data_IF_553425764163
#
_entry.id   IF_553425764163
#
_cell.length_a   1.000
_cell.length_b   1.000
_cell.length_c   1.000
_cell.angle_alpha   90.00
_cell.angle_beta   90.00
_cell.angle_gamma   90.00
#
_symmetry.space_group_name_H-M   'P 1'
#
loop_
_entity.id
_entity.type
_entity.pdbx_description
1 polymer ?
#
# COMPACT_ATOMS: atom_id res chain seq x y z
N UNK A 1 -23.59 13.13 51.57
CA UNK A 1 -22.36 12.85 50.46
C UNK A 1 -22.41 12.76 49.81
N UNK A 2 -21.64 13.50 48.78
CA UNK A 2 -21.57 14.11 47.01
C UNK A 2 -20.26 13.78 46.98
N UNK A 3 -20.44 12.29 46.04
CA UNK A 3 -19.32 12.12 45.38
C UNK A 3 -18.92 12.26 44.04
N UNK A 4 -18.12 14.36 44.01
CA UNK A 4 -17.89 14.43 42.43
C UNK A 4 -17.09 13.39 41.76
N UNK A 5 -17.82 12.84 40.25
CA UNK A 5 -17.43 12.50 39.34
C UNK A 5 -15.84 13.45 38.84
N UNK A 6 -14.92 13.39 38.39
CA UNK A 6 -13.52 13.88 37.82
C UNK A 6 -13.80 13.77 36.77
N UNK A 7 -14.26 14.50 35.77
CA UNK A 7 -14.19 15.12 34.66
C UNK A 7 -13.21 14.92 34.06
N UNK A 8 -12.25 13.75 33.41
CA UNK A 8 -11.26 13.35 32.43
C UNK A 8 -11.29 14.50 31.44
N UNK A 9 -10.04 14.85 31.05
CA UNK A 9 -9.80 16.10 29.95
C UNK A 9 -9.35 14.90 29.33
N UNK A 10 -9.98 14.84 28.25
CA UNK A 10 -10.27 13.98 26.71
C UNK A 10 -8.44 14.49 26.66
N UNK A 11 -7.48 13.99 26.15
CA UNK A 11 -5.78 14.72 25.77
C UNK A 11 -6.60 15.24 24.33
N UNK A 12 -6.08 16.40 23.95
CA UNK A 12 -6.02 17.12 23.04
C UNK A 12 -5.94 16.62 21.35
N UNK A 13 -6.17 16.10 20.49
CA UNK A 13 -5.75 15.76 19.48
C UNK A 13 -4.48 16.32 19.10
N UNK A 14 -3.65 15.22 19.39
CA UNK A 14 -1.95 16.44 18.52
C UNK A 14 -2.21 17.17 16.73
N UNK A 15 -1.68 18.04 16.62
CA UNK A 15 -1.77 18.43 15.34
C UNK A 15 -0.54 18.24 14.99
N UNK A 16 -0.53 16.99 13.91
CA UNK A 16 0.80 16.67 13.13
C UNK A 16 1.12 17.87 12.10
N UNK A 17 2.12 18.28 11.52
CA UNK A 17 2.25 19.37 10.34
C UNK A 17 3.03 18.14 9.35
N UNK A 18 2.51 17.77 8.31
CA UNK A 18 3.26 16.74 7.29
C UNK A 18 3.09 17.58 5.85
N UNK A 19 4.48 17.49 5.14
CA UNK A 19 4.65 17.18 3.79
C UNK A 19 4.29 16.44 3.12
N UNK A 20 3.26 16.70 1.98
CA UNK A 20 2.98 15.67 1.01
C UNK A 20 3.45 16.70 -0.40
N UNK A 21 4.48 15.66 -1.16
CA UNK A 21 4.92 15.58 -2.73
C UNK A 21 3.59 15.17 -3.26
N UNK A 22 2.94 15.99 -4.08
CA UNK A 22 1.92 16.28 -4.81
C UNK A 22 1.71 16.54 -6.11
N UNK A 23 1.67 15.96 -6.91
CA UNK A 23 1.68 16.60 -8.61
C UNK A 23 0.93 17.84 -8.72
N UNK A 24 2.03 18.80 -9.68
CA UNK A 24 0.79 20.07 -9.46
C UNK A 24 -0.65 20.40 -10.36
N UNK A 25 -0.91 19.92 -10.90
CA UNK A 25 -2.25 19.55 -11.34
C UNK A 25 -3.02 19.14 -10.31
N UNK A 26 -2.70 17.90 -9.49
CA UNK A 26 -3.46 17.71 -8.13
C UNK A 26 -3.70 19.21 -6.61
N UNK A 27 -2.50 19.72 -7.00
CA UNK A 27 -2.27 21.09 -6.07
C UNK A 27 -3.09 21.90 -6.31
N UNK A 28 -3.43 22.42 -7.41
CA UNK A 28 -4.29 23.55 -8.61
C UNK A 28 -5.41 22.77 -8.14
N UNK A 29 -5.83 21.73 -8.65
CA UNK A 29 -7.28 21.05 -8.71
C UNK A 29 -8.12 21.22 -6.89
N UNK A 30 -6.77 20.40 -6.23
CA UNK A 30 -7.37 20.95 -4.64
C UNK A 30 -7.75 22.26 -4.58
N UNK A 31 -6.35 23.29 -4.63
CA UNK A 31 -6.63 24.58 -4.17
C UNK A 31 -7.83 25.43 -4.97
N UNK A 32 -8.52 24.77 -6.23
CA UNK A 32 -9.71 25.83 -6.61
C UNK A 32 -10.84 24.84 -6.04
N UNK A 33 -10.91 23.07 -5.69
CA UNK A 33 -11.53 22.99 -4.80
C UNK A 33 -12.65 23.78 -3.27
N UNK A 34 -11.42 23.86 -2.57
CA UNK A 34 -10.73 24.68 -1.18
C UNK A 34 -11.71 25.70 -1.82
N UNK A 35 -10.97 26.68 -2.39
CA UNK A 35 -12.15 28.11 -2.88
C UNK A 35 -13.83 28.19 -3.40
N UNK A 36 -13.68 26.85 -4.20
CA UNK A 36 -15.40 27.00 -3.96
C UNK A 36 -16.27 26.77 -2.98
N UNK A 37 -15.59 25.85 -2.07
CA UNK A 37 -16.15 25.86 -0.62
C UNK A 37 -15.64 27.12 0.46
N UNK A 38 -15.37 27.32 0.07
CA UNK A 38 -15.09 28.84 1.48
C UNK A 38 -13.96 28.17 2.32
N UNK A 39 -13.29 27.01 2.54
CA UNK A 39 -12.33 26.12 3.21
C UNK A 39 -10.76 26.40 2.99
N UNK A 40 -10.21 26.15 3.69
CA UNK A 40 -8.49 25.83 3.46
C UNK A 40 -8.25 24.74 2.65
N UNK A 41 -7.33 24.92 1.83
CA UNK A 41 -6.88 23.67 1.35
C UNK A 41 -6.36 22.51 2.03
N UNK A 42 -5.59 22.60 3.57
CA UNK A 42 -5.22 22.03 4.27
C UNK A 42 -7.00 21.46 4.86
N UNK A 43 -7.74 21.91 5.34
CA UNK A 43 -9.53 21.24 6.03
C UNK A 43 -9.82 20.35 5.09
N UNK A 44 -10.12 20.90 3.61
CA UNK A 44 -10.24 19.78 2.43
C UNK A 44 -9.36 18.69 2.43
N UNK A 45 -8.16 18.94 2.30
CA UNK A 45 -7.63 16.93 2.43
C UNK A 45 -7.69 16.48 3.76
N UNK A 46 -7.95 16.78 5.23
CA UNK A 46 -8.18 16.43 6.33
C UNK A 46 -9.56 15.80 6.19
N UNK A 47 -10.81 16.49 5.43
CA UNK A 47 -11.86 16.65 5.22
C UNK A 47 -11.90 14.59 4.34
N UNK A 48 -10.71 14.50 3.04
CA UNK A 48 -11.10 13.73 2.24
C UNK A 48 -10.58 12.58 2.93
N UNK A 49 -9.30 12.99 3.31
CA UNK A 49 -8.66 11.42 3.78
C UNK A 49 -9.62 11.40 5.34
N UNK A 50 -9.99 11.34 5.68
CA UNK A 50 -10.99 11.31 7.07
C UNK A 50 -12.07 10.18 6.34
N UNK A 51 -13.05 10.85 5.36
CA UNK A 51 -13.42 10.12 5.00
C UNK A 51 -13.21 8.89 4.20
N UNK A 52 -11.68 8.70 3.44
CA UNK A 52 -11.21 7.77 2.84
C UNK A 52 -10.22 6.58 3.94
N UNK A 53 -9.92 7.28 4.98
CA UNK A 53 -8.91 6.19 5.92
C UNK A 53 -9.89 6.44 7.67
N UNK A 54 -11.11 7.25 7.15
CA UNK A 54 -11.65 6.56 8.71
C UNK A 54 -12.08 5.35 9.36
N UNK A 55 -12.53 4.39 10.25
CA UNK A 55 -12.70 3.17 10.50
C UNK A 55 -13.66 2.71 9.19
N UNK A 56 -13.31 1.57 8.40
CA UNK A 56 -14.22 0.91 7.65
C UNK A 56 -15.27 0.75 8.80
N UNK A 57 -16.26 1.29 9.03
CA UNK A 57 -17.57 0.78 10.03
C UNK A 57 -18.16 -0.04 9.22
N UNK A 58 -17.65 -1.59 9.31
CA UNK A 58 -18.17 -2.14 8.81
C UNK A 58 -19.87 -1.84 8.52
N UNK A 59 -20.01 -2.23 7.32
CA UNK A 59 -21.52 -2.09 6.46
C UNK A 59 -22.06 -3.19 6.95
N UNK A 60 -23.03 -2.88 7.96
CA UNK A 60 -23.99 -3.36 8.58
C UNK A 60 -25.18 -2.70 8.55
N UNK A 61 -26.55 -3.39 8.64
CA UNK A 61 -27.31 -3.27 7.29
C UNK A 61 -28.77 -2.76 7.58
N UNK A 62 -29.01 -1.60 6.98
CA UNK A 62 -30.22 -1.41 6.79
C UNK A 62 -30.90 -1.36 5.15
N UNK A 63 -31.38 -2.48 4.30
CA UNK A 63 -32.36 -1.67 3.06
C UNK A 63 -33.53 -0.99 3.20
N UNK A 64 -33.22 0.14 2.98
CA UNK A 64 -34.17 0.88 2.98
C UNK A 64 -34.87 0.84 2.26
N UNK A 65 -35.95 -0.33 2.41
CA UNK A 65 -37.49 -0.78 2.01
C UNK A 65 -38.09 0.90 1.38
N UNK A 66 -37.99 1.39 0.07
CA UNK A 66 -39.23 2.19 -0.48
C UNK A 66 -39.41 1.32 -1.75
N UNK A 67 -41.48 1.25 -1.32
CA UNK A 67 -41.69 0.58 -1.95
C UNK A 67 -42.49 0.75 -3.52
N UNK A 68 -42.49 -0.30 -3.79
CA UNK A 68 -43.37 -0.62 -5.49
C UNK A 68 -43.93 0.55 -6.61
N UNK A 69 -43.11 0.79 -7.54
CA UNK A 69 -44.09 0.33 -8.94
C UNK A 69 -42.80 0.52 -9.81
N UNK A 70 -41.97 -0.42 -10.47
CA UNK A 70 -42.08 -0.50 -11.82
C UNK A 70 -41.57 -2.11 -12.81
N UNK A 71 -42.95 -3.31 -12.44
CA UNK A 71 -42.59 -4.05 -12.81
C UNK A 71 -42.63 -3.99 -14.34
N UNK A 72 -40.72 -5.00 -14.83
CA UNK A 72 -41.49 -5.92 -15.68
C UNK A 72 -40.60 -7.47 -15.46
N UNK A 73 -41.77 -7.92 -15.41
CA UNK A 73 -41.86 -9.65 -15.52
C UNK A 73 -40.12 -10.15 -15.75
N UNK A 74 -39.80 -11.40 -14.84
CA UNK A 74 -38.92 -12.07 -15.00
C UNK A 74 -39.09 -13.68 -16.03
N UNK A 75 -38.43 -14.20 -17.01
CA UNK A 75 -38.11 -15.85 -17.62
C UNK A 75 -37.85 -16.34 -16.36
N UNK A 76 -38.59 -17.45 -15.81
CA UNK A 76 -37.96 -18.30 -14.84
C UNK A 76 -37.32 -19.39 -14.38
N UNK A 77 -37.08 -19.48 -13.56
CA UNK A 77 -35.71 -19.99 -12.20
C UNK A 77 -36.58 -21.35 -12.06
N UNK A 78 -35.46 -22.34 -12.99
CA UNK A 78 -34.89 -24.04 -11.89
C UNK A 78 -34.48 -25.08 -12.22
N UNK A 79 -34.08 -26.07 -11.67
CA UNK A 79 -33.66 -25.72 -9.90
C UNK A 79 -32.48 -26.36 -9.43
N UNK A 80 -32.25 -25.36 -8.68
CA UNK A 80 -31.01 -26.05 -7.30
C UNK A 80 -31.11 -27.67 -7.13
N UNK A 81 -29.98 -28.11 -6.47
CA UNK A 81 -30.12 -27.62 -5.06
C UNK A 81 -28.99 -27.66 -3.89
N UNK A 82 -28.77 -27.66 -3.10
CA UNK A 82 -28.26 -27.26 -1.90
C UNK A 82 -26.37 -27.32 -1.54
N UNK A 83 -26.59 -26.36 -0.83
CA UNK A 83 -25.61 -26.04 0.16
C UNK A 83 -25.28 -27.20 0.89
N UNK A 84 -23.70 -27.48 2.04
CA UNK A 84 -23.49 -26.72 2.81
C UNK A 84 -22.41 -25.78 2.89
N UNK A 85 -22.25 -24.58 3.55
CA UNK A 85 -21.11 -24.09 3.74
C UNK A 85 -20.18 -25.13 5.11
N UNK A 86 -18.77 -25.30 5.03
CA UNK A 86 -18.26 -24.56 5.88
C UNK A 86 -16.60 -24.65 5.24
N UNK A 87 -16.05 -23.46 5.97
CA UNK A 87 -14.15 -23.40 6.43
C UNK A 87 -13.56 -23.15 4.81
N UNK A 88 -12.77 -22.60 5.09
CA UNK A 88 -11.04 -22.42 4.83
C UNK A 88 -10.41 -23.61 4.22
N UNK A 89 -10.23 -22.91 3.19
CA UNK A 89 -8.54 -24.14 2.60
C UNK A 89 -8.42 -23.28 1.48
N UNK A 90 -6.64 -22.21 1.34
CA UNK A 90 -6.11 -21.90 0.61
C UNK A 90 -6.37 -22.35 -1.04
N UNK A 91 -6.56 -22.08 -2.03
CA UNK A 91 -6.51 -23.03 -3.43
C UNK A 91 -5.12 -22.63 -4.18
N UNK A 92 -4.20 -23.51 -4.01
CA UNK A 92 -3.20 -23.85 -5.15
C UNK A 92 -4.10 -24.86 -5.77
N UNK A 93 -3.13 -26.19 -6.88
CA UNK A 93 -2.95 -24.87 -7.87
C UNK A 93 -3.45 -25.33 -9.35
N UNK A 94 -2.91 -25.02 -10.51
CA UNK A 94 -2.97 -25.16 -11.82
C UNK A 94 -4.51 -24.56 -12.36
N UNK A 95 -4.71 -23.62 -13.71
CA UNK A 95 -4.12 -24.61 -15.04
C UNK A 95 -2.57 -23.75 -15.02
N UNK A 96 -1.39 -24.65 -15.38
CA UNK A 96 -0.61 -24.00 -16.45
C UNK A 96 -0.94 -23.73 -17.85
N UNK A 97 -1.06 -22.41 -18.11
CA UNK A 97 -0.12 -22.00 -19.49
C UNK A 97 1.23 -22.09 -19.09
N UNK A 98 1.89 -23.11 -19.47
CA UNK A 98 3.30 -23.00 -19.67
C UNK A 98 3.78 -21.27 -20.03
N UNK A 99 4.51 -20.92 -19.22
CA UNK A 99 5.58 -19.78 -19.98
C UNK A 99 5.47 -19.84 -21.07
N UNK A 100 4.13 -19.07 -22.05
CA UNK A 100 4.49 -19.13 -23.41
C UNK A 100 5.68 -17.55 -23.28
N UNK A 101 7.07 -18.02 -23.81
CA UNK A 101 7.90 -16.96 -24.33
C UNK A 101 7.95 -15.81 -23.20
N UNK A 102 8.17 -15.79 -22.09
CA UNK A 102 8.48 -14.44 -21.62
C UNK A 102 9.39 -13.30 -22.63
N UNK A 103 7.93 -12.72 -23.22
CA UNK A 103 8.11 -11.56 -24.43
C UNK A 103 8.84 -10.41 -23.56
N UNK A 104 9.84 -10.21 -24.23
CA UNK A 104 10.77 -9.06 -23.60
C UNK A 104 9.94 -7.91 -23.84
N UNK A 105 9.19 -8.19 -24.82
CA UNK A 105 8.41 -6.61 -25.15
C UNK A 105 6.96 -6.20 -23.84
N UNK A 106 6.83 -7.77 -23.27
CA UNK A 106 5.48 -7.43 -22.17
C UNK A 106 6.60 -7.39 -20.82
N UNK A 107 7.64 -7.15 -20.93
CA UNK A 107 8.76 -7.05 -19.50
C UNK A 107 8.99 -5.23 -19.70
N UNK A 108 9.15 -5.14 -21.58
CA UNK A 108 9.95 -3.46 -21.86
C UNK A 108 8.15 -2.50 -21.70
N UNK A 109 7.11 -3.24 -21.94
CA UNK A 109 5.91 -2.74 -22.13
C UNK A 109 5.67 -2.07 -20.33
N UNK A 110 5.91 -3.44 -19.42
CA UNK A 110 5.51 -3.05 -18.08
C UNK A 110 6.47 -1.92 -17.28
N UNK A 111 7.65 -1.99 -18.22
CA UNK A 111 8.49 -1.02 -17.39
C UNK A 111 8.29 0.27 -18.01
N UNK A 112 7.85 0.96 -19.09
CA UNK A 112 7.42 2.04 -19.86
C UNK A 112 5.97 2.16 -18.77
N UNK A 113 5.21 1.60 -19.13
CA UNK A 113 4.31 1.82 -18.37
C UNK A 113 3.93 2.33 -16.80
N UNK A 114 4.77 1.77 -15.97
CA UNK A 114 4.92 1.66 -14.64
C UNK A 114 5.47 3.06 -14.10
N UNK A 115 4.56 3.39 -12.99
CA UNK A 115 4.61 4.83 -12.34
C UNK A 115 5.65 5.01 -10.78
N UNK A 116 6.21 3.58 -10.53
CA UNK A 116 6.78 3.24 -9.37
C UNK A 116 6.85 1.63 -9.03
N UNK A 117 8.42 1.54 -8.13
CA UNK A 117 8.35 0.37 -7.22
C UNK A 117 7.62 -0.65 -7.21
N UNK A 118 6.16 -0.41 -6.74
CA UNK A 118 4.88 -1.25 -6.37
C UNK A 118 4.56 -1.54 -7.85
N UNK A 119 3.87 -0.53 -8.55
CA UNK A 119 3.34 -0.69 -9.91
C UNK A 119 4.04 -1.45 -10.47
N UNK A 120 5.45 -1.37 -10.38
CA UNK A 120 6.14 -2.13 -11.47
C UNK A 120 6.18 -4.07 -11.13
N UNK A 121 6.68 -3.89 -9.73
CA UNK A 121 6.50 -5.35 -9.37
C UNK A 121 5.03 -6.03 -9.51
N UNK A 122 4.14 -5.24 -9.44
CA UNK A 122 2.57 -5.60 -9.73
C UNK A 122 2.51 -6.32 -10.67
N UNK A 123 2.82 -5.54 -11.97
CA UNK A 123 2.74 -5.69 -13.42
C UNK A 123 3.64 -6.62 -13.88
N UNK A 124 5.10 -6.65 -13.24
CA UNK A 124 6.08 -8.10 -13.41
C UNK A 124 5.26 -9.33 -13.01
N UNK A 125 4.23 -9.41 -11.72
CA UNK A 125 4.08 -10.39 -11.51
C UNK A 125 2.90 -10.99 -12.23
N UNK A 126 2.15 -10.00 -12.63
CA UNK A 126 1.45 -10.52 -13.50
C UNK A 126 1.52 -11.14 -14.83
N UNK A 127 2.48 -10.78 -15.17
CA UNK A 127 3.99 -11.39 -16.39
C UNK A 127 4.49 -12.98 -15.50
N UNK A 128 4.76 -12.58 -14.40
CA UNK A 128 5.15 -14.37 -14.02
C UNK A 128 6.66 -13.89 -13.56
N UNK A 129 7.13 -12.57 -12.93
CA UNK A 129 8.42 -12.21 -12.67
C UNK A 129 8.49 -11.15 -11.44
N UNK A 130 9.38 -11.26 -10.86
CA UNK A 130 9.76 -10.00 -9.88
C UNK A 130 11.26 -9.89 -10.00
N UNK A 131 11.27 -8.87 -9.65
CA UNK A 131 12.46 -7.80 -9.23
C UNK A 131 13.18 -7.77 -8.18
N UNK A 132 14.61 -8.71 -8.22
CA UNK A 132 15.04 -8.89 -6.75
C UNK A 132 16.21 -8.21 -6.38
N UNK A 133 16.68 -7.43 -4.97
CA UNK A 133 18.40 -7.31 -5.11
C UNK A 133 19.22 -8.24 -4.89
N UNK A 134 19.81 -8.64 -6.04
CA UNK A 134 21.16 -8.75 -6.08
C UNK A 134 22.55 -8.49 -5.78
N UNK A 135 23.51 -8.97 -5.72
CA UNK A 135 25.26 -8.61 -4.73
C UNK A 135 25.27 -7.41 -5.23
N UNK A 136 25.57 -6.87 -6.79
CA UNK A 136 25.41 -5.93 -7.20
C UNK A 136 24.05 -4.55 -8.21
N UNK A 137 23.57 -5.45 -8.46
CA UNK A 137 22.80 -5.19 -9.55
C UNK A 137 21.22 -5.36 -9.36
N UNK A 138 19.94 -5.03 -9.60
CA UNK A 138 18.98 -5.00 -9.53
C UNK A 138 19.13 -6.77 -10.35
N UNK A 139 18.05 -7.82 -9.99
CA UNK A 139 18.09 -8.81 -11.00
C UNK A 139 16.43 -9.33 -10.91
N UNK A 140 15.84 -10.49 -12.40
CA UNK A 140 15.19 -10.34 -12.24
C UNK A 140 14.75 -11.90 -12.33
N UNK A 141 13.74 -12.12 -10.90
CA UNK A 141 13.55 -13.59 -11.14
C UNK A 141 12.13 -13.90 -11.45
N UNK A 142 12.19 -15.40 -11.39
CA UNK A 142 10.67 -15.53 -12.05
C UNK A 142 10.19 -16.20 -11.30
N UNK A 143 8.72 -15.84 -11.12
CA UNK A 143 7.56 -15.69 -10.08
C UNK A 143 6.45 -16.83 -10.60
N UNK A 144 6.31 -18.00 -9.75
CA UNK A 144 6.68 -18.04 -8.14
C UNK A 144 7.53 -18.94 -7.69
N UNK A 145 8.54 -19.68 -8.96
CA UNK A 145 9.82 -20.41 -8.91
C UNK A 145 11.13 -19.53 -8.47
N UNK A 146 10.97 -18.48 -8.09
CA UNK A 146 12.02 -17.94 -7.76
C UNK A 146 13.75 -17.47 -8.31
N UNK A 147 13.66 -18.61 -8.83
CA UNK A 147 14.89 -18.79 -10.30
C UNK A 147 15.39 -17.53 -10.46
N UNK A 148 16.73 -17.01 -10.30
CA UNK A 148 17.25 -15.84 -11.26
C UNK A 148 17.28 -15.99 -12.75
N UNK A 149 16.68 -15.08 -13.50
CA UNK A 149 16.39 -15.22 -15.03
C UNK A 149 17.81 -14.48 -15.72
N UNK A 150 18.06 -13.35 -15.05
CA UNK A 150 19.01 -12.01 -15.98
C UNK A 150 19.35 -11.08 -15.07
N UNK A 151 20.18 -10.17 -15.35
CA UNK A 151 20.43 -9.00 -14.78
C UNK A 151 19.39 -8.08 -15.23
N UNK A 152 19.03 -6.84 -14.74
CA UNK A 152 18.53 -5.50 -15.10
C UNK A 152 18.81 -5.01 -16.38
N UNK A 153 20.53 -4.72 -16.34
CA UNK A 153 21.04 -4.68 -17.55
C UNK A 153 21.77 -5.27 -18.79
N UNK A 154 21.54 -6.42 -18.53
CA UNK A 154 20.91 -7.18 -19.87
C UNK A 154 19.38 -6.69 -20.31
N UNK A 155 18.61 -6.24 -19.67
CA UNK A 155 17.21 -5.79 -20.22
C UNK A 155 17.43 -4.30 -21.11
N UNK A 156 18.51 -3.62 -20.72
CA UNK A 156 19.45 -2.36 -21.23
C UNK A 156 17.99 -1.36 -20.22
N UNK A 157 17.75 -2.05 -19.24
CA UNK A 157 17.43 -1.25 -18.07
C UNK A 157 18.49 -0.83 -16.86
N UNK A 158 18.25 0.78 -16.66
CA UNK A 158 19.57 1.16 -15.61
C UNK A 158 18.67 1.48 -14.26
N UNK A 159 19.77 0.95 -13.02
CA UNK A 159 18.70 1.32 -11.80
C UNK A 159 18.96 2.82 -11.47
N UNK A 160 20.06 3.27 -11.46
CA UNK A 160 19.95 4.51 -11.26
C UNK A 160 19.16 5.24 -12.22
N UNK A 161 18.88 4.86 -13.07
CA UNK A 161 18.12 6.20 -14.33
C UNK A 161 16.74 5.30 -13.38
N UNK A 162 16.67 4.09 -13.20
CA UNK A 162 14.75 3.77 -12.83
C UNK A 162 14.64 4.36 -11.17
N UNK A 163 15.57 4.78 -10.62
CA UNK A 163 15.74 5.36 -8.74
C UNK A 163 15.27 6.86 -9.66
N UNK A 164 16.22 7.68 -10.23
CA UNK A 164 15.74 8.69 -10.68
C UNK A 164 14.18 8.65 -11.16
N UNK A 165 14.01 8.07 -12.10
CA UNK A 165 12.34 8.05 -12.47
C UNK A 165 11.49 7.78 -11.70
N UNK A 166 11.54 7.01 -10.74
CA UNK A 166 10.27 6.86 -9.29
C UNK A 166 10.72 7.65 -8.40
N UNK A 167 11.76 8.73 -7.99
CA UNK A 167 12.51 9.29 -7.04
C UNK A 167 12.62 8.49 -5.79
N UNK A 168 13.00 7.52 -6.19
CA UNK A 168 12.84 6.58 -4.78
C UNK A 168 13.85 5.31 -4.71
N UNK A 169 14.91 5.07 -3.97
CA UNK A 169 15.40 3.73 -3.89
C UNK A 169 14.91 2.46 -4.14
N UNK A 170 15.39 1.43 -4.41
CA UNK A 170 14.46 0.36 -4.46
C UNK A 170 14.24 -0.68 -3.38
N UNK A 171 12.94 -0.85 -3.47
CA UNK A 171 12.45 -1.11 -1.99
C UNK A 171 13.50 -2.74 -1.09
N UNK A 172 14.02 -2.67 -0.57
CA UNK A 172 15.30 -3.50 0.31
C UNK A 172 16.74 -3.16 -0.06
N UNK A 173 17.10 -2.28 -0.88
CA UNK A 173 18.13 -1.76 -1.20
C UNK A 173 17.92 -0.51 0.23
N UNK A 174 19.01 -1.49 1.30
CA UNK A 174 19.13 0.18 2.34
C UNK A 174 20.03 0.85 1.25
N UNK A 175 19.33 2.27 1.34
CA UNK A 175 20.50 3.28 0.32
C UNK A 175 21.89 3.26 1.43
N UNK A 176 23.05 3.50 1.17
CA UNK A 176 24.15 4.27 2.09
C UNK A 176 23.90 5.17 2.69
N UNK A 177 23.07 4.65 3.88
CA UNK A 177 22.85 6.43 4.35
C UNK A 177 20.80 5.95 4.91
N UNK A 178 20.33 5.16 4.46
CA UNK A 178 19.03 5.20 4.73
C UNK A 178 19.00 4.19 5.79
N UNK A 179 18.87 4.42 7.02
CA UNK A 179 18.78 3.67 8.39
C UNK A 179 17.24 3.90 8.43
N UNK A 180 16.30 3.79 7.60
CA UNK A 180 14.82 3.69 7.38
C UNK A 180 14.37 1.80 7.44
N UNK A 181 14.19 1.77 9.21
CA UNK A 181 13.56 0.36 9.72
C UNK A 181 14.82 -0.77 10.03
N UNK A 182 15.56 -0.53 11.18
CA UNK A 182 15.85 -1.90 11.72
C UNK A 182 15.74 -0.98 13.21
N UNK A 183 14.34 -0.74 13.17
CA UNK A 183 13.89 -0.81 14.76
C UNK A 183 14.14 -1.80 15.39
N UNK A 184 15.42 -2.18 15.67
CA UNK A 184 15.74 -2.80 17.20
C UNK A 184 15.34 -2.33 18.35
N UNK A 185 14.92 -3.04 19.64
CA UNK A 185 14.76 -2.85 20.68
C UNK A 185 16.04 -2.32 21.25
N UNK A 186 15.90 -0.37 21.08
CA UNK A 186 17.95 -0.37 21.69
C UNK A 186 17.65 -0.61 23.14
N UNK A 187 18.57 -1.66 23.41
CA UNK A 187 18.94 -1.90 24.72
C UNK A 187 19.25 -0.54 25.65
N UNK A 188 18.57 0.15 26.54
CA UNK A 188 19.00 0.90 27.55
C UNK A 188 20.07 0.59 28.19
N UNK A 189 21.04 1.80 28.13
CA UNK A 189 22.20 1.77 28.64
C UNK A 189 21.77 1.79 30.11
N UNK A 190 22.29 0.49 30.71
CA UNK A 190 22.57 0.57 32.49
C UNK A 190 23.36 1.57 33.20
N UNK A 191 23.68 2.98 33.11
CA UNK A 191 24.54 3.44 33.85
C UNK A 191 23.03 3.47 35.44
N UNK A 192 23.82 3.65 36.89
CA UNK A 192 24.81 3.93 37.47
C UNK A 192 25.65 3.16 38.07
N UNK A 193 27.11 3.98 37.93
CA UNK A 193 28.13 3.19 38.74
C UNK A 193 29.12 4.24 38.98
N UNK A 194 28.74 5.21 40.22
CA UNK A 194 29.58 6.06 41.37
C UNK A 194 30.20 5.51 42.27
N UNK A 195 31.34 5.24 42.27
CA UNK A 195 31.85 5.15 43.13
C UNK A 195 32.44 6.52 44.04
N UNK A 196 31.74 6.57 45.30
CA UNK A 196 32.36 7.36 46.44
C UNK A 196 33.04 7.20 47.00
N UNK A 197 34.37 8.22 47.63
CA UNK A 197 35.58 7.73 48.12
C UNK A 197 35.42 6.67 49.47
N UNK A 198 36.32 5.99 49.47
CA UNK A 198 36.86 5.38 51.52
C UNK A 198 38.86 5.45 50.90
N UNK A 199 39.24 6.93 51.37
CA UNK A 199 40.71 6.63 52.37
C UNK A 199 41.52 7.60 52.59
#
# INVERSE_FOLDING_TARGET
>A
MTRSRPVSRLPLPTRQVVALALPDATIAAVKAAARRRGITPADLIREVLACHLGPQADPCPEPLVLPLAARVAPPPEAPSPKAPSPKATAPGPAPDPAPAAASRDGIDAAFRAAFGWLDLQTRLRGLGYVLREGESTLELHSWPRGGRLMDLGDLGQDEITLCLRFRAGFPGKGLPGSTASAVGPQARPAGPETPHAAA
#
